data_IF_081411594371
#
_entry.id   IF_081411594371
#
_cell.length_a   1.000
_cell.length_b   1.000
_cell.length_c   1.000
_cell.angle_alpha   90.00
_cell.angle_beta   90.00
_cell.angle_gamma   90.00
#
_symmetry.space_group_name_H-M   'P 1'
#
loop_
_entity.id
_entity.type
_entity.pdbx_description
1 polymer ?
#
# COMPACT_ATOMS: atom_id res chain seq x y z
N UNK A 1 6.75 -57.16 -1.88
CA UNK A 1 7.72 -55.68 -1.10
C UNK A 1 6.72 -54.12 -1.40
N UNK A 2 6.04 -53.58 -0.67
CA UNK A 2 5.64 -52.67 -0.59
C UNK A 2 6.75 -51.45 -0.31
N UNK A 3 7.02 -50.40 -1.46
CA UNK A 3 7.82 -49.00 -0.51
C UNK A 3 6.89 -47.99 -0.57
N UNK A 4 6.85 -47.60 0.41
CA UNK A 4 6.33 -46.16 1.44
C UNK A 4 7.07 -45.48 0.60
N UNK A 5 6.69 -44.29 0.44
CA UNK A 5 7.05 -43.25 -0.12
C UNK A 5 6.97 -42.33 0.99
N UNK A 6 7.93 -41.30 1.57
CA UNK A 6 8.15 -40.54 2.92
C UNK A 6 7.30 -39.10 2.05
N UNK A 7 6.26 -38.97 3.38
CA UNK A 7 5.16 -37.11 3.67
C UNK A 7 6.66 -36.53 3.62
N UNK A 8 6.55 -35.32 2.89
CA UNK A 8 7.61 -34.11 3.10
C UNK A 8 6.26 -32.86 3.45
N UNK A 9 6.21 -32.73 5.00
CA UNK A 9 5.57 -31.83 5.01
C UNK A 9 6.50 -29.91 4.80
N UNK A 10 5.68 -29.09 4.48
CA UNK A 10 6.26 -27.88 3.95
C UNK A 10 7.02 -27.10 4.93
N UNK A 11 7.82 -26.74 5.48
CA UNK A 11 8.94 -26.31 6.35
C UNK A 11 8.26 -25.03 6.54
N UNK A 12 7.30 -24.20 7.45
CA UNK A 12 6.76 -23.02 7.93
C UNK A 12 8.52 -21.82 8.02
N UNK A 13 8.47 -21.06 7.23
CA UNK A 13 9.59 -19.76 7.47
C UNK A 13 9.15 -19.19 8.35
N UNK A 14 9.79 -19.17 9.92
CA UNK A 14 9.71 -18.34 10.59
C UNK A 14 10.22 -16.92 10.02
N UNK A 15 9.13 -16.04 10.44
CA UNK A 15 9.22 -14.68 10.11
C UNK A 15 10.49 -13.89 11.12
N UNK A 16 11.82 -13.49 9.83
CA UNK A 16 12.87 -12.79 10.66
C UNK A 16 12.47 -11.60 11.45
N UNK A 17 12.52 -11.49 12.53
CA UNK A 17 12.88 -10.40 13.45
C UNK A 17 13.83 -9.07 13.12
N UNK A 18 13.47 -8.60 12.48
CA UNK A 18 13.74 -7.08 12.07
C UNK A 18 14.44 -6.49 13.25
N UNK A 19 15.47 -6.48 14.29
CA UNK A 19 16.26 -6.04 14.87
C UNK A 19 16.46 -4.41 14.64
N UNK A 20 15.46 -3.63 15.63
CA UNK A 20 15.91 -1.82 15.19
C UNK A 20 17.04 -2.02 16.40
N UNK A 21 18.10 -2.43 16.02
CA UNK A 21 19.14 -1.96 16.71
C UNK A 21 20.40 -1.04 16.57
N UNK A 22 20.85 -0.22 17.24
CA UNK A 22 21.92 1.33 16.76
C UNK A 22 21.39 2.56 15.93
N UNK A 23 20.58 3.22 17.17
CA UNK A 23 20.79 4.93 17.16
C UNK A 23 22.03 5.38 17.92
N UNK A 24 23.13 5.26 17.48
CA UNK A 24 24.05 5.80 18.43
C UNK A 24 23.74 7.31 19.03
N UNK A 25 23.60 7.36 20.57
CA UNK A 25 23.55 8.61 21.10
C UNK A 25 24.88 9.73 20.42
N UNK A 26 24.83 10.70 19.89
CA UNK A 26 25.89 11.63 19.86
C UNK A 26 25.68 13.01 21.31
N UNK A 27 26.97 12.44 21.55
CA UNK A 27 27.14 13.10 22.84
C UNK A 27 27.61 15.03 22.61
N UNK A 28 26.42 15.50 22.58
CA UNK A 28 26.97 17.00 22.08
C UNK A 28 27.44 17.65 23.42
N UNK A 29 28.29 17.65 23.48
CA UNK A 29 29.41 18.49 24.32
C UNK A 29 28.85 19.84 24.28
N UNK A 30 28.49 20.55 25.81
CA UNK A 30 28.09 22.07 25.77
C UNK A 30 29.77 23.14 25.91
N UNK A 31 29.78 24.28 25.44
CA UNK A 31 30.99 24.94 24.89
C UNK A 31 30.35 25.77 26.31
N UNK A 32 31.86 26.06 27.03
CA UNK A 32 31.72 26.76 28.14
C UNK A 32 31.15 28.21 27.65
N UNK A 33 31.04 29.31 29.00
CA UNK A 33 30.38 30.26 28.58
C UNK A 33 30.91 31.36 28.75
N UNK A 34 31.75 32.05 28.31
CA UNK A 34 33.09 33.23 28.11
C UNK A 34 32.77 34.35 26.99
N UNK A 35 31.80 35.34 27.66
CA UNK A 35 32.20 37.19 27.09
C UNK A 35 32.42 37.42 25.78
N UNK A 36 31.62 38.51 25.96
CA UNK A 36 31.69 39.48 25.11
C UNK A 36 31.78 40.29 23.73
N UNK A 37 31.38 40.97 23.63
CA UNK A 37 31.27 42.28 22.47
C UNK A 37 30.69 41.81 21.05
N UNK A 38 29.59 43.06 20.64
CA UNK A 38 29.25 43.46 19.85
C UNK A 38 29.72 43.29 18.30
N UNK A 39 28.75 43.62 17.23
CA UNK A 39 28.44 43.63 16.14
C UNK A 39 27.56 42.14 15.56
N UNK A 40 26.46 42.84 15.37
CA UNK A 40 25.28 42.17 14.54
C UNK A 40 24.64 43.10 13.59
N UNK A 41 25.09 42.77 12.13
CA UNK A 41 24.46 43.64 11.20
C UNK A 41 24.76 43.17 10.16
N UNK A 42 25.72 42.22 9.74
CA UNK A 42 26.09 42.29 8.26
C UNK A 42 26.03 40.84 8.05
N UNK A 43 25.41 39.88 8.20
CA UNK A 43 25.05 38.23 8.07
C UNK A 43 24.49 38.01 6.96
N UNK A 44 23.27 38.58 6.56
CA UNK A 44 22.10 38.31 6.06
C UNK A 44 22.33 38.71 4.44
N UNK A 45 23.06 39.70 4.01
CA UNK A 45 23.46 39.88 2.55
C UNK A 45 24.16 38.99 1.78
N UNK A 46 25.36 38.55 2.54
CA UNK A 46 26.26 37.09 2.60
C UNK A 46 25.31 35.75 2.16
N UNK A 47 24.43 35.39 2.86
CA UNK A 47 24.11 34.59 2.48
C UNK A 47 22.69 34.40 1.58
N UNK A 48 21.79 35.47 1.21
CA UNK A 48 21.53 35.80 -0.39
C UNK A 48 22.31 36.26 -1.34
N UNK A 49 23.87 36.03 -1.29
CA UNK A 49 24.26 36.64 -2.24
C UNK A 49 25.61 34.92 -3.02
N UNK A 50 24.99 33.97 -1.57
CA UNK A 50 26.02 32.39 -1.93
C UNK A 50 24.85 31.65 -2.37
N UNK A 51 23.22 32.26 -2.89
CA UNK A 51 22.79 31.19 -3.46
C UNK A 51 22.20 31.76 -4.97
N UNK A 52 23.70 30.98 -5.46
CA UNK A 52 23.15 31.23 -6.76
C UNK A 52 22.35 30.02 -7.53
N UNK A 53 20.99 30.48 -7.52
CA UNK A 53 20.02 29.72 -8.44
C UNK A 53 20.61 28.75 -9.21
N UNK A 54 20.98 27.22 -8.85
CA UNK A 54 21.26 26.34 -9.80
C UNK A 54 20.55 26.26 -11.39
N UNK A 55 21.39 26.45 -12.51
CA UNK A 55 20.63 26.75 -13.63
C UNK A 55 19.61 25.34 -13.83
N UNK A 56 17.84 25.76 -14.37
CA UNK A 56 17.47 24.29 -14.21
C UNK A 56 18.03 23.05 -15.21
N UNK A 57 18.40 22.01 -14.42
CA UNK A 57 18.96 21.35 -15.00
C UNK A 57 18.34 20.91 -16.57
N UNK A 58 19.24 20.85 -17.24
CA UNK A 58 18.63 21.01 -19.20
C UNK A 58 17.77 19.93 -19.68
N UNK A 59 16.29 20.22 -19.23
CA UNK A 59 15.42 19.28 -19.98
C UNK A 59 16.19 18.09 -20.72
N UNK A 60 15.85 16.77 -20.15
CA UNK A 60 17.06 15.97 -21.30
C UNK A 60 16.00 15.66 -22.15
N UNK A 61 15.60 16.43 -22.97
CA UNK A 61 14.70 15.72 -24.38
C UNK A 61 15.01 14.64 -24.64
N UNK A 62 14.07 13.80 -24.16
CA UNK A 62 14.08 11.52 -24.17
C UNK A 62 13.48 12.27 -26.30
N UNK A 63 14.28 11.57 -27.09
CA UNK A 63 14.64 11.23 -27.96
C UNK A 63 13.60 10.07 -27.79
N UNK A 64 12.23 9.97 -28.02
CA UNK A 64 11.36 9.11 -28.20
C UNK A 64 11.61 8.57 -29.35
N UNK A 65 11.66 7.11 -29.74
CA UNK A 65 11.99 6.56 -31.10
C UNK A 65 10.67 6.66 -31.51
N UNK A 66 10.90 6.40 -33.05
CA UNK A 66 9.45 6.65 -33.93
C UNK A 66 8.52 5.62 -33.59
N UNK A 67 9.46 4.52 -33.26
CA UNK A 67 8.79 2.72 -33.12
C UNK A 67 8.22 2.79 -31.91
N UNK A 68 8.38 3.81 -30.46
CA UNK A 68 7.71 3.64 -28.91
C UNK A 68 6.10 4.44 -29.46
N UNK A 69 6.75 5.19 -30.33
CA UNK A 69 5.16 6.63 -30.66
C UNK A 69 4.15 5.32 -30.90
N UNK A 70 5.09 4.26 -31.35
CA UNK A 70 3.65 3.82 -32.67
C UNK A 70 2.66 2.22 -31.98
N UNK A 71 3.90 1.91 -31.04
CA UNK A 71 3.30 0.72 -29.94
C UNK A 71 2.56 1.74 -29.21
N UNK A 72 2.82 2.97 -28.21
CA UNK A 72 1.88 3.74 -27.44
C UNK A 72 0.32 3.84 -27.92
N UNK A 73 0.74 4.55 -29.35
CA UNK A 73 -0.45 4.61 -30.40
C UNK A 73 -1.63 3.43 -30.68
N UNK A 74 -0.60 2.27 -31.49
CA UNK A 74 -1.86 1.01 -31.18
C UNK A 74 -2.53 0.66 -29.59
N UNK A 75 -1.54 0.73 -28.71
CA UNK A 75 -2.16 0.83 -27.64
C UNK A 75 -3.55 1.38 -27.08
N UNK A 76 -3.10 2.77 -26.91
CA UNK A 76 -4.37 3.32 -26.97
C UNK A 76 -5.46 3.42 -27.94
N UNK A 77 -5.36 2.64 -29.28
CA UNK A 77 -6.23 2.11 -30.27
C UNK A 77 -6.93 0.80 -29.45
N UNK A 78 -6.53 0.16 -28.86
CA UNK A 78 -6.87 -1.06 -28.45
C UNK A 78 -7.53 -0.84 -27.13
N UNK A 79 -7.37 0.34 -26.37
CA UNK A 79 -7.72 0.87 -25.13
C UNK A 79 -9.34 1.84 -25.51
N UNK A 80 -9.12 2.42 -26.75
CA UNK A 80 -10.23 3.28 -27.05
C UNK A 80 -11.36 2.30 -27.39
N UNK A 81 -11.01 1.02 -27.94
CA UNK A 81 -12.00 -0.50 -28.58
C UNK A 81 -12.56 -0.89 -27.36
N UNK A 82 -11.53 -1.03 -26.03
CA UNK A 82 -12.15 -1.86 -25.21
C UNK A 82 -13.21 -0.59 -24.36
N UNK A 83 -13.08 0.73 -24.62
CA UNK A 83 -13.92 1.17 -23.77
C UNK A 83 -15.34 1.39 -24.27
N UNK A 84 -14.84 1.06 -25.76
CA UNK A 84 -16.67 1.05 -26.59
C UNK A 84 -17.24 -0.30 -26.65
N UNK A 85 -16.72 -1.28 -26.00
CA UNK A 85 -17.53 -2.78 -25.54
C UNK A 85 -18.47 -2.74 -24.97
N UNK A 86 -20.05 -2.88 -25.32
CA UNK A 86 -21.08 -3.31 -24.88
C UNK A 86 -21.63 -5.08 -24.45
N UNK A 87 -21.65 -5.21 -23.63
CA UNK A 87 -22.12 -6.38 -23.02
C UNK A 87 -21.10 -7.47 -23.15
N UNK A 88 -19.55 -7.90 -23.51
CA UNK A 88 -18.69 -8.51 -23.68
C UNK A 88 -18.07 -8.28 -22.06
N UNK A 89 -17.72 -9.51 -21.05
CA UNK A 89 -17.25 -8.84 -19.89
C UNK A 89 -15.49 -8.07 -20.14
N UNK A 90 -15.93 -6.96 -19.52
CA UNK A 90 -14.40 -6.34 -19.74
C UNK A 90 -13.11 -7.18 -19.73
N UNK A 91 -12.79 -8.62 -18.26
CA UNK A 91 -11.74 -9.12 -18.62
C UNK A 91 -11.82 -10.22 -19.68
N UNK A 92 -12.63 -10.65 -20.36
CA UNK A 92 -12.52 -11.57 -21.31
C UNK A 92 -11.75 -10.63 -22.33
N UNK A 93 -12.40 -9.56 -22.95
CA UNK A 93 -11.15 -8.41 -23.62
C UNK A 93 -9.78 -8.51 -23.55
N UNK A 94 -9.69 -7.88 -22.11
CA UNK A 94 -8.11 -7.54 -21.65
C UNK A 94 -7.20 -9.00 -22.09
N UNK A 95 -7.67 -9.67 -21.43
CA UNK A 95 -6.90 -11.69 -21.75
C UNK A 95 -6.95 -12.13 -22.94
N UNK A 96 -7.85 -11.58 -23.80
CA UNK A 96 -7.77 -11.80 -25.23
C UNK A 96 -6.85 -10.94 -26.03
N UNK A 97 -6.81 -9.46 -25.98
CA UNK A 97 -5.93 -8.63 -26.50
C UNK A 97 -4.79 -8.34 -25.92
N UNK A 98 -4.34 -8.06 -24.31
CA UNK A 98 -3.62 -7.72 -24.23
C UNK A 98 -2.58 -8.83 -23.69
N UNK A 99 -3.18 -9.84 -23.01
CA UNK A 99 -2.52 -11.08 -21.97
C UNK A 99 -1.64 -11.79 -23.27
N UNK A 100 -0.06 -11.10 -22.39
CA UNK A 100 0.87 -11.86 -22.88
C UNK A 100 1.38 -11.10 -24.16
N UNK A 101 0.76 -10.67 -24.90
CA UNK A 101 0.89 -9.76 -26.17
C UNK A 101 1.48 -8.36 -26.74
N UNK A 102 1.17 -7.78 -25.65
CA UNK A 102 2.28 -6.33 -25.66
C UNK A 102 2.88 -6.65 -23.41
N UNK A 103 4.18 -5.80 -23.88
CA UNK A 103 5.14 -5.90 -23.07
C UNK A 103 5.44 -4.38 -23.43
N UNK A 104 5.16 -3.61 -21.86
CA UNK A 104 5.50 -1.94 -21.55
C UNK A 104 6.84 -2.20 -20.58
N UNK A 105 7.76 -1.80 -20.51
CA UNK A 105 8.41 -0.98 -19.26
C UNK A 105 7.48 -0.12 -18.64
N UNK A 106 8.01 0.04 -17.12
CA UNK A 106 7.44 0.51 -16.27
C UNK A 106 7.23 2.03 -16.28
N UNK A 107 8.06 3.05 -17.28
CA UNK A 107 7.95 4.20 -17.84
C UNK A 107 7.16 3.88 -18.96
N UNK A 108 6.84 3.22 -19.17
CA UNK A 108 5.73 3.22 -20.45
C UNK A 108 4.25 3.07 -20.03
N UNK A 109 4.27 2.47 -19.53
CA UNK A 109 2.76 1.92 -18.46
C UNK A 109 2.69 3.64 -17.86
N UNK A 110 3.28 4.20 -16.82
CA UNK A 110 3.06 5.37 -16.65
C UNK A 110 2.74 6.25 -17.61
N UNK A 111 3.62 6.51 -18.79
CA UNK A 111 3.28 7.18 -19.67
C UNK A 111 2.33 7.39 -20.43
N UNK A 112 1.63 5.68 -20.90
CA UNK A 112 0.36 5.39 -21.05
C UNK A 112 -1.21 5.93 -20.02
N UNK A 113 -0.37 5.55 -18.88
CA UNK A 113 -1.51 5.83 -18.03
C UNK A 113 -1.88 7.44 -18.15
N UNK A 114 -0.79 8.37 -18.29
CA UNK A 114 -1.17 9.59 -18.87
C UNK A 114 -1.80 9.57 -19.86
N UNK A 115 -1.78 9.35 -20.61
CA UNK A 115 -2.42 9.56 -21.96
C UNK A 115 -3.73 9.27 -21.85
N UNK A 116 -4.61 7.99 -20.96
CA UNK A 116 -5.95 7.82 -20.78
C UNK A 116 -6.55 9.54 -19.94
N UNK A 117 -5.99 10.10 -19.40
CA UNK A 117 -6.32 11.41 -19.28
C UNK A 117 -7.14 11.97 -20.22
N UNK A 118 -6.57 11.84 -21.88
CA UNK A 118 -6.95 12.99 -23.04
C UNK A 118 -8.30 12.14 -23.57
N UNK A 119 -8.47 11.01 -23.31
CA UNK A 119 -9.54 10.22 -23.28
C UNK A 119 -10.53 9.97 -22.47
N UNK A 120 -10.63 10.47 -21.30
CA UNK A 120 -11.38 10.63 -19.95
C UNK A 120 -12.62 11.97 -20.16
N UNK A 121 -12.10 12.67 -20.67
CA UNK A 121 -13.48 13.64 -21.75
C UNK A 121 -14.69 13.48 -21.85
N UNK A 122 -15.05 12.05 -21.63
CA UNK A 122 -16.61 11.50 -22.20
C UNK A 122 -17.01 10.99 -20.99
N UNK A 123 -17.94 11.24 -20.69
CA UNK A 123 -18.74 11.48 -19.23
C UNK A 123 -19.21 9.50 -18.66
N UNK A 124 -18.66 8.85 -19.02
CA UNK A 124 -18.81 7.72 -18.45
C UNK A 124 -18.25 7.07 -17.46
N UNK A 125 -18.79 6.96 -16.39
CA UNK A 125 -17.72 6.59 -15.24
C UNK A 125 -17.33 4.73 -14.97
N UNK A 126 -18.30 4.17 -15.81
CA UNK A 126 -17.65 3.15 -16.26
C UNK A 126 -16.20 3.09 -16.98
N UNK A 127 -15.35 3.90 -17.31
CA UNK A 127 -14.25 4.41 -18.15
C UNK A 127 -13.41 4.13 -16.63
N UNK A 128 -13.30 4.54 -15.50
CA UNK A 128 -12.51 4.34 -14.39
C UNK A 128 -12.26 3.03 -13.92
N UNK A 129 -13.38 2.34 -14.00
CA UNK A 129 -13.12 1.15 -13.48
C UNK A 129 -11.91 -0.13 -14.74
N UNK A 130 -12.42 0.54 -15.63
CA UNK A 130 -12.03 -0.20 -16.91
C UNK A 130 -10.40 -0.18 -16.79
N UNK A 131 -9.86 1.47 -17.30
CA UNK A 131 -8.86 1.69 -16.63
C UNK A 131 -7.63 1.09 -16.20
N UNK A 132 -8.24 0.48 -14.84
CA UNK A 132 -7.63 0.15 -13.76
C UNK A 132 -7.16 -1.40 -14.18
N UNK A 133 -8.03 -1.94 -14.67
CA UNK A 133 -7.99 -3.34 -14.67
C UNK A 133 -6.77 -3.80 -16.28
N UNK A 134 -7.37 -2.83 -17.20
CA UNK A 134 -6.04 -2.63 -18.56
C UNK A 134 -4.67 -2.33 -17.96
N UNK A 135 -4.47 -1.50 -16.94
CA UNK A 135 -2.66 -1.08 -16.81
C UNK A 135 -2.67 -2.11 -15.80
N UNK A 136 -3.57 -2.79 -14.78
CA UNK A 136 -3.09 -4.41 -14.41
C UNK A 136 -2.38 -5.33 -14.88
N UNK A 137 -3.10 -5.92 -16.52
CA UNK A 137 -2.22 -6.53 -17.12
C UNK A 137 -1.27 -5.68 -17.76
N UNK A 138 -1.13 -4.90 -17.88
CA UNK A 138 0.26 -4.56 -18.54
C UNK A 138 0.92 -4.53 -17.34
N UNK A 139 0.46 -4.06 -16.58
CA UNK A 139 1.94 -4.37 -15.00
C UNK A 139 2.07 -6.01 -15.32
N UNK A 140 1.52 -6.96 -15.00
CA UNK A 140 1.63 -8.41 -15.30
C UNK A 140 2.07 -8.77 -16.22
N UNK A 141 1.99 -8.09 -17.58
CA UNK A 141 2.96 -8.60 -18.56
C UNK A 141 4.29 -8.03 -18.56
N UNK A 142 4.71 -6.97 -17.78
CA UNK A 142 5.88 -5.87 -17.88
C UNK A 142 6.39 -6.88 -16.90
N UNK A 143 5.87 -7.25 -15.79
CA UNK A 143 6.82 -7.79 -14.85
C UNK A 143 6.93 -9.62 -15.02
N UNK A 144 6.59 -10.35 -15.91
CA UNK A 144 6.50 -11.32 -16.79
C UNK A 144 7.79 -11.29 -17.92
N UNK A 145 7.81 -10.36 -17.99
CA UNK A 145 8.96 -9.99 -19.13
C UNK A 145 10.39 -9.34 -18.60
N UNK A 146 10.27 -9.46 -17.31
CA UNK A 146 11.55 -8.99 -16.06
C UNK A 146 11.59 -7.98 -15.45
N UNK A 147 10.55 -6.82 -16.51
CA UNK A 147 11.01 -5.64 -15.89
C UNK A 147 10.09 -5.70 -14.01
N UNK A 148 10.55 -4.66 -13.42
CA UNK A 148 9.88 -4.26 -12.23
C UNK A 148 9.87 -2.82 -11.86
N UNK A 149 9.42 -2.43 -10.29
CA UNK A 149 9.99 -0.82 -10.37
C UNK A 149 8.68 -0.08 -10.62
N UNK A 150 7.55 -0.31 -10.93
CA UNK A 150 6.27 0.39 -11.51
C UNK A 150 6.17 1.69 -10.14
N UNK A 151 6.19 2.99 -11.50
CA UNK A 151 6.11 4.27 -10.71
C UNK A 151 4.85 5.22 -11.49
N UNK A 152 3.75 5.01 -10.63
CA UNK A 152 2.32 5.55 -11.47
C UNK A 152 2.21 6.65 -10.58
N UNK A 153 1.90 8.08 -11.11
CA UNK A 153 1.64 9.02 -10.77
C UNK A 153 -0.38 8.92 -11.48
N UNK A 154 -0.71 9.45 -9.89
CA UNK A 154 -2.55 9.29 -10.58
C UNK A 154 -2.63 10.59 -9.94
N UNK A 155 -1.84 11.35 -9.32
CA UNK A 155 -2.33 12.67 -8.97
C UNK A 155 -3.05 13.50 -10.32
N UNK A 156 -2.92 13.84 -10.90
CA UNK A 156 -2.98 14.00 -12.15
C UNK A 156 -4.53 13.79 -13.17
N UNK A 157 -4.62 12.88 -12.44
CA UNK A 157 -5.93 12.33 -12.90
C UNK A 157 -7.31 12.46 -12.43
N UNK A 158 -8.38 12.90 -13.34
CA UNK A 158 -9.73 13.76 -12.64
C UNK A 158 -10.58 13.01 -12.46
N UNK A 159 -10.43 11.59 -12.17
CA UNK A 159 -11.05 10.44 -11.07
C UNK A 159 -9.92 9.63 -10.78
N UNK A 160 -10.25 9.21 -9.47
CA UNK A 160 -9.48 8.04 -8.57
C UNK A 160 -9.47 6.50 -9.25
N UNK A 161 -8.58 6.19 -10.10
CA UNK A 161 -8.62 5.06 -10.59
C UNK A 161 -8.95 3.92 -9.72
N UNK A 162 -9.75 2.87 -9.96
CA UNK A 162 -10.31 2.05 -9.16
C UNK A 162 -9.68 0.52 -10.18
N UNK A 163 -9.59 -0.52 -9.50
CA UNK A 163 -9.11 -1.96 -9.40
C UNK A 163 -7.62 -1.63 -10.20
N UNK A 164 -6.70 -0.75 -10.00
CA UNK A 164 -5.16 -0.57 -10.37
C UNK A 164 -4.86 -1.61 -10.09
N UNK A 165 -3.97 -2.68 -10.43
CA UNK A 165 -3.17 -3.82 -9.77
C UNK A 165 -4.01 -5.03 -9.29
N UNK A 166 -5.33 -5.20 -10.28
CA UNK A 166 -6.74 -6.11 -9.76
C UNK A 166 -5.68 -7.34 -10.27
N UNK A 167 -5.48 -8.67 -9.31
CA UNK A 167 -5.78 -9.64 -9.27
C UNK A 167 -3.97 -10.56 -10.39
N UNK A 168 -2.85 -8.95 -10.26
CA UNK A 168 -1.59 -9.42 -10.13
C UNK A 168 -0.76 -9.69 -9.42
N UNK A 169 0.28 -11.13 -9.68
CA UNK A 169 1.03 -12.23 -8.71
C UNK A 169 2.04 -11.88 -9.15
N UNK A 170 2.84 -11.76 -8.73
CA UNK A 170 4.81 -11.79 -8.27
C UNK A 170 5.08 -13.34 -7.87
N UNK A 171 6.01 -13.33 -7.29
CA UNK A 171 6.49 -14.55 -6.77
C UNK A 171 7.01 -14.07 -5.37
N UNK A 172 7.26 -15.52 -4.78
CA UNK A 172 7.89 -15.62 -3.48
C UNK A 172 9.34 -15.02 -3.42
N UNK A 173 10.13 -15.27 -4.73
CA UNK A 173 11.68 -15.04 -5.13
C UNK A 173 11.25 -13.53 -5.54
N UNK A 174 10.59 -13.05 -6.22
CA UNK A 174 10.39 -11.61 -6.65
C UNK A 174 9.25 -11.03 -6.57
N UNK A 175 9.35 -9.86 -6.02
CA UNK A 175 7.99 -9.08 -5.76
C UNK A 175 7.48 -8.50 -6.80
N UNK A 176 6.41 -7.99 -7.16
CA UNK A 176 5.98 -6.64 -7.44
C UNK A 176 6.19 -5.34 -7.25
N UNK A 177 7.17 -4.78 -6.83
CA UNK A 177 7.10 -3.35 -6.70
C UNK A 177 6.71 -1.95 -7.48
N UNK A 178 5.70 -1.72 -6.47
CA UNK A 178 4.96 -0.88 -7.27
C UNK A 178 5.10 0.62 -6.22
N UNK A 179 4.92 1.74 -6.30
CA UNK A 179 4.74 3.10 -5.94
C UNK A 179 3.82 4.20 -6.97
N UNK A 180 2.86 4.40 -5.80
CA UNK A 180 1.69 5.61 -6.37
C UNK A 180 1.68 6.56 -5.82
N UNK A 181 1.64 7.40 -7.22
CA UNK A 181 1.82 8.95 -6.10
C UNK A 181 0.68 9.75 -6.72
N UNK A 182 -0.19 9.89 -5.22
CA UNK A 182 -1.81 10.16 -5.68
C UNK A 182 -2.64 9.45 -5.68
N UNK A 183 -3.76 9.82 -5.32
CA UNK A 183 -5.19 8.89 -4.51
C UNK A 183 -5.45 7.90 -5.87
N UNK A 184 -5.75 6.82 -5.23
CA UNK A 184 -6.50 5.50 -5.54
C UNK A 184 -8.05 5.48 -5.21
N UNK A 185 -8.51 4.87 -6.61
CA UNK A 185 -10.04 4.83 -6.51
C UNK A 185 -10.53 3.50 -5.47
N UNK A 186 -11.48 2.18 -5.59
CA UNK A 186 -11.75 1.32 -4.87
C UNK A 186 -11.28 0.08 -5.68
N UNK A 187 -11.42 -1.06 -4.99
CA UNK A 187 -10.84 -2.27 -5.63
C UNK A 187 -9.22 -2.44 -5.97
N UNK A 188 -8.61 -1.31 -5.71
CA UNK A 188 -6.82 -1.63 -6.16
C UNK A 188 -6.34 -2.63 -5.32
N UNK A 189 -5.25 -3.33 -6.08
CA UNK A 189 -4.93 -4.63 -5.70
C UNK A 189 -5.33 -5.40 -5.03
N UNK A 190 -7.01 -5.89 -5.18
CA UNK A 190 -7.92 -6.99 -5.14
C UNK A 190 -6.95 -8.10 -5.10
N UNK A 191 -7.30 -9.15 -5.29
CA UNK A 191 -6.61 -10.37 -4.98
C UNK A 191 -5.18 -10.35 -5.34
N UNK A 192 -4.34 -9.17 -5.28
CA UNK A 192 -2.90 -9.38 -5.13
C UNK A 192 -2.21 -10.45 -4.38
N UNK A 193 -0.74 -10.77 -5.02
CA UNK A 193 -0.11 -11.69 -4.39
C UNK A 193 1.31 -11.83 -4.72
N UNK A 194 2.05 -11.51 -3.47
CA UNK A 194 3.66 -11.14 -3.60
C UNK A 194 3.84 -10.30 -4.30
N UNK A 195 3.26 -9.15 -3.75
CA UNK A 195 3.46 -7.13 -3.67
C UNK A 195 4.14 -6.89 -2.50
N UNK A 196 4.71 -5.62 -3.32
CA UNK A 196 5.38 -4.56 -2.24
C UNK A 196 4.66 -3.21 -2.84
N UNK A 197 4.06 -2.51 -2.15
CA UNK A 197 3.07 -1.45 -2.47
C UNK A 197 3.56 0.09 -1.62
N UNK A 198 4.00 0.84 -2.12
CA UNK A 198 3.47 2.31 -1.70
C UNK A 198 2.50 3.18 -2.06
N UNK A 199 1.85 3.79 -1.42
CA UNK A 199 0.71 5.00 -1.48
C UNK A 199 1.00 6.02 -0.99
N UNK A 200 1.30 7.05 -2.23
CA UNK A 200 1.78 8.59 -1.80
C UNK A 200 0.43 9.12 -1.66
N UNK A 201 -0.78 8.67 -0.89
CA UNK A 201 -2.28 9.60 -1.03
C UNK A 201 -3.01 8.80 -0.54
N UNK A 202 -4.74 8.83 -0.81
CA UNK A 202 -5.61 7.47 0.02
C UNK A 202 -5.55 6.66 -0.89
N UNK A 203 -6.71 5.80 -0.15
CA UNK A 203 -7.28 4.40 -0.87
C UNK A 203 -8.48 4.82 -0.83
N UNK A 204 -9.10 4.22 -1.73
CA UNK A 204 -10.87 4.11 -1.80
C UNK A 204 -11.20 2.89 -0.70
N UNK A 205 -12.67 2.26 -1.24
CA UNK A 205 -13.03 1.08 -0.28
C UNK A 205 -12.35 -0.38 -1.31
N UNK A 206 -12.05 -1.52 -0.20
CA UNK A 206 -11.93 -2.44 -0.97
C UNK A 206 -10.69 -2.60 -1.52
N UNK A 207 -9.54 -1.43 -0.97
CA UNK A 207 -8.47 -1.92 -1.18
C UNK A 207 -7.68 -3.00 -0.58
N UNK A 208 -6.80 -4.01 -1.90
CA UNK A 208 -6.08 -4.66 -1.24
C UNK A 208 -6.94 -5.92 -0.84
N UNK A 209 -7.95 -6.50 -1.09
CA UNK A 209 -8.99 -7.12 -0.73
C UNK A 209 -8.18 -8.29 -0.83
N UNK A 210 -8.29 -9.68 -0.41
CA UNK A 210 -7.81 -10.85 -0.47
C UNK A 210 -6.25 -10.94 -1.10
N UNK A 211 -5.78 -10.06 -0.58
CA UNK A 211 -4.01 -9.72 -0.46
C UNK A 211 -3.49 -10.97 0.01
N UNK A 212 -2.48 -11.24 -0.69
CA UNK A 212 -1.38 -12.43 0.10
C UNK A 212 0.23 -12.21 0.02
N UNK A 213 0.96 -12.24 0.49
CA UNK A 213 2.31 -12.03 0.53
C UNK A 213 2.43 -10.86 0.49
N UNK A 214 2.05 -10.18 1.15
CA UNK A 214 2.73 -8.55 0.53
C UNK A 214 3.18 -7.63 1.74
N UNK A 215 3.72 -6.85 0.86
CA UNK A 215 3.57 -5.63 1.70
C UNK A 215 3.20 -4.07 1.40
N UNK A 216 2.56 -3.50 2.20
CA UNK A 216 1.52 -2.79 1.69
C UNK A 216 1.61 -1.24 2.87
N UNK A 217 1.99 -0.52 2.43
CA UNK A 217 1.99 0.65 2.79
C UNK A 217 1.13 1.92 1.93
N UNK A 218 0.48 3.29 3.18
CA UNK A 218 -0.69 3.82 2.92
C UNK A 218 0.01 5.04 3.66
N UNK A 219 0.23 5.95 3.04
CA UNK A 219 0.61 7.40 3.42
C UNK A 219 -0.37 8.42 4.19
N UNK A 220 -1.58 8.44 3.29
CA UNK A 220 -2.78 8.94 3.34
C UNK A 220 -3.58 7.71 3.86
N UNK A 221 -5.46 8.52 3.95
CA UNK A 221 -6.16 7.54 4.84
C UNK A 221 -6.64 6.20 3.47
N UNK A 222 -7.32 5.21 4.32
CA UNK A 222 -7.84 3.55 3.88
C UNK A 222 -9.36 4.15 4.15
N UNK A 223 -10.17 3.68 2.52
CA UNK A 223 -11.24 3.19 2.44
C UNK A 223 -11.95 2.15 3.24
N UNK A 224 -13.65 1.75 3.30
CA UNK A 224 -13.66 0.18 4.02
C UNK A 224 -13.28 -0.90 3.36
N UNK A 225 -13.65 -1.71 4.61
CA UNK A 225 -12.75 -2.98 3.70
C UNK A 225 -11.09 -2.87 3.53
N UNK A 226 -10.56 -1.89 3.53
CA UNK A 226 -8.91 -1.75 3.04
C UNK A 226 -8.41 -3.24 3.75
N UNK A 227 -7.67 -4.15 2.84
CA UNK A 227 -7.05 -5.15 3.00
C UNK A 227 -7.94 -6.10 3.66
N UNK A 228 -9.17 -6.26 3.45
CA UNK A 228 -10.20 -7.86 4.18
C UNK A 228 -10.07 -8.71 3.69
N UNK A 229 -9.64 -10.31 4.39
CA UNK A 229 -9.23 -11.20 4.13
C UNK A 229 -7.56 -11.07 3.46
N UNK A 230 -7.03 -10.45 4.34
CA UNK A 230 -5.57 -10.26 4.31
C UNK A 230 -4.83 -11.88 4.68
N UNK A 231 -3.77 -12.51 3.60
CA UNK A 231 -3.21 -13.28 4.21
C UNK A 231 -1.55 -13.21 4.47
N UNK A 232 -0.95 -13.48 5.17
CA UNK A 232 0.53 -13.40 5.50
C UNK A 232 0.57 -12.09 5.02
N UNK A 233 0.18 -10.79 5.03
CA UNK A 233 0.91 -9.85 4.62
C UNK A 233 0.85 -8.66 6.19
N UNK A 234 2.14 -7.80 5.77
CA UNK A 234 2.06 -6.24 6.25
C UNK A 234 1.59 -5.30 5.90
N UNK A 235 0.78 -4.45 6.28
CA UNK A 235 0.02 -3.12 6.17
C UNK A 235 0.26 -2.17 7.00
N UNK A 236 0.78 -1.02 6.49
CA UNK A 236 0.67 0.48 7.18
C UNK A 236 0.25 1.49 6.88
N UNK A 237 -0.82 1.80 7.53
CA UNK A 237 -1.72 2.92 7.07
C UNK A 237 -1.13 3.75 8.05
N UNK A 238 -0.60 5.42 7.34
CA UNK A 238 -0.30 6.57 8.04
C UNK A 238 -1.71 7.30 8.62
N UNK A 239 -2.61 7.49 7.57
CA UNK A 239 -3.99 8.13 7.88
C UNK A 239 -4.92 7.29 8.93
N UNK A 240 -5.63 7.74 8.32
CA UNK A 240 -7.20 6.94 9.22
C UNK A 240 -7.50 5.73 8.61
N UNK A 241 -8.21 4.52 9.16
CA UNK A 241 -8.61 3.66 8.55
C UNK A 241 -10.22 3.08 8.85
N UNK A 242 -11.28 3.11 7.75
CA UNK A 242 -12.53 2.97 7.69
C UNK A 242 -13.33 1.40 8.20
N UNK A 243 -13.97 1.46 8.41
CA UNK A 243 -14.89 0.41 9.08
C UNK A 243 -14.06 -0.85 8.33
N UNK A 244 -14.53 -1.98 8.96
CA UNK A 244 -13.50 -3.50 8.16
C UNK A 244 -12.28 -3.13 7.78
N UNK A 245 -11.38 -2.04 8.03
CA UNK A 245 -9.95 -2.48 7.78
C UNK A 245 -9.31 -3.38 8.27
N UNK A 246 -8.88 -4.43 7.47
CA UNK A 246 -8.50 -6.27 7.88
C UNK A 246 -9.23 -7.32 8.73
N UNK A 247 -10.52 -6.74 8.08
CA UNK A 247 -11.10 -7.62 8.56
C UNK A 247 -11.09 -8.97 8.11
N UNK A 248 -11.00 -10.88 9.09
CA UNK A 248 -11.21 -11.79 8.37
C UNK A 248 -9.55 -12.02 8.22
N UNK A 249 -8.50 -11.09 8.19
CA UNK A 249 -7.46 -11.18 8.45
C UNK A 249 -6.57 -12.67 9.03
N UNK A 250 -5.68 -13.09 8.15
CA UNK A 250 -5.23 -13.97 8.98
C UNK A 250 -3.22 -14.27 9.01
N UNK A 251 -2.76 -14.49 9.95
CA UNK A 251 -1.53 -14.31 9.87
C UNK A 251 -0.39 -13.24 9.39
N UNK A 252 -1.62 -12.11 9.37
CA UNK A 252 -1.31 -10.21 8.68
C UNK A 252 -0.79 -10.06 10.20
N UNK A 253 -0.22 -8.77 9.77
CA UNK A 253 -0.12 -7.53 10.61
C UNK A 253 -0.46 -5.92 9.43
N UNK A 254 -1.15 -5.69 11.30
CA UNK A 254 -1.85 -4.08 10.92
C UNK A 254 -1.16 -2.81 11.61
N UNK A 255 -0.37 -1.65 11.11
CA UNK A 255 -0.32 -0.60 11.95
C UNK A 255 -1.40 -0.07 11.46
N UNK A 256 -2.39 1.14 12.19
CA UNK A 256 -3.04 1.59 11.61
C UNK A 256 -2.71 3.28 12.89
N UNK A 257 -1.94 4.72 12.28
CA UNK A 257 -1.61 5.55 12.75
C UNK A 257 -2.57 6.52 13.09
N UNK A 258 -3.22 6.49 12.21
CA UNK A 258 -4.42 7.31 12.78
C UNK A 258 -5.76 6.62 13.01
N UNK A 259 -6.93 7.29 13.26
CA UNK A 259 -8.00 6.96 13.99
C UNK A 259 -8.76 5.34 13.24
N UNK A 260 -9.04 4.64 13.59
CA UNK A 260 -9.92 3.48 13.14
C UNK A 260 -10.98 3.84 13.50
N UNK A 261 -12.23 3.16 12.47
CA UNK A 261 -13.90 3.10 12.97
C UNK A 261 -14.34 1.72 12.29
N UNK A 262 -14.37 1.14 13.93
CA UNK A 262 -14.40 -0.35 13.57
C UNK A 262 -16.17 -0.09 14.46
N UNK A 263 -17.46 -0.36 13.30
CA UNK A 263 -18.56 -0.73 14.01
C UNK A 263 -19.15 -2.10 13.38
N UNK A 264 -18.25 -2.71 13.07
CA UNK A 264 -18.73 -4.56 12.80
C UNK A 264 -18.57 -5.17 13.90
N UNK A 265 -19.76 -6.00 14.49
CA UNK A 265 -19.83 -6.70 15.68
C UNK A 265 -18.62 -8.51 15.47
N UNK A 266 -18.50 -8.22 14.04
CA UNK A 266 -17.78 -9.74 13.67
C UNK A 266 -17.12 -9.40 12.71
N UNK A 267 -15.50 -9.54 13.51
CA UNK A 267 -14.10 -9.13 12.82
C UNK A 267 -13.09 -10.07 12.74
N UNK A 268 -13.08 -11.16 13.26
CA UNK A 268 -13.23 -12.40 12.45
C UNK A 268 -11.48 -12.62 12.36
N UNK A 269 -10.44 -11.88 12.53
CA UNK A 269 -9.19 -11.84 12.44
C UNK A 269 -8.61 -13.39 13.41
N UNK A 270 -7.69 -13.90 12.22
CA UNK A 270 -6.76 -15.15 13.11
C UNK A 270 -5.36 -15.31 12.58
N UNK A 271 -4.62 -15.21 14.07
CA UNK A 271 -3.06 -15.53 13.79
C UNK A 271 -3.18 -14.17 13.77
N UNK A 272 -3.30 -12.94 13.89
CA UNK A 272 -3.00 -11.61 13.24
C UNK A 272 -2.66 -10.52 14.54
N UNK A 273 -1.98 -9.65 14.13
CA UNK A 273 -1.40 -8.31 14.81
C UNK A 273 -1.94 -7.10 14.68
N UNK A 274 -2.67 -6.34 15.34
CA UNK A 274 -2.96 -4.71 14.56
C UNK A 274 -2.04 -4.08 15.90
N UNK A 275 -1.19 -2.96 15.85
CA UNK A 275 -1.03 -1.87 16.49
C UNK A 275 -1.97 -0.76 16.09
N UNK A 276 -2.72 0.05 16.80
CA UNK A 276 -3.56 0.95 16.63
C UNK A 276 -2.69 2.31 17.71
N UNK A 277 -2.12 2.78 16.80
CA UNK A 277 -1.58 4.00 17.17
C UNK A 277 -2.32 5.27 17.48
N UNK A 278 -3.62 5.47 17.14
CA UNK A 278 -4.84 6.70 16.95
C UNK A 278 -5.86 6.00 17.80
N UNK A 279 -7.03 6.80 17.89
CA UNK A 279 -8.40 7.00 18.39
C UNK A 279 -9.38 5.27 18.01
N UNK A 280 -9.66 4.70 18.55
CA UNK A 280 -10.47 3.73 18.14
C UNK A 280 -12.11 4.29 17.90
N UNK A 281 -12.74 4.62 17.10
CA UNK A 281 -14.01 4.58 17.14
C UNK A 281 -15.26 3.70 16.63
N UNK A 282 -16.04 3.76 17.62
CA UNK A 282 -17.08 2.69 17.91
C UNK A 282 -16.52 1.50 19.11
N UNK A 283 -17.69 0.56 19.46
CA UNK A 283 -17.45 -0.24 20.62
C UNK A 283 -17.37 -1.78 20.35
N UNK A 284 -17.54 -2.27 18.78
CA UNK A 284 -17.62 -3.31 18.70
C UNK A 284 -16.64 -4.42 18.50
N UNK A 285 -15.31 -3.92 18.61
CA UNK A 285 -14.18 -4.28 17.87
C UNK A 285 -14.03 -5.75 18.47
N UNK A 286 -13.07 -6.76 17.54
CA UNK A 286 -12.94 -8.22 18.17
C UNK A 286 -13.43 -9.37 18.16
N UNK A 287 -14.79 -9.25 18.04
CA UNK A 287 -15.53 -10.07 17.83
C UNK A 287 -15.09 -11.22 16.83
N UNK A 288 -15.46 -12.62 17.38
CA UNK A 288 -14.79 -13.84 16.47
C UNK A 288 -13.33 -13.52 16.27
N UNK A 289 -12.03 -13.23 16.84
CA UNK A 289 -11.29 -12.93 16.60
C UNK A 289 -10.16 -14.01 17.26
N UNK A 290 -9.50 -14.81 16.73
CA UNK A 290 -9.17 -15.68 17.64
C UNK A 290 -7.00 -15.97 17.68
N UNK A 291 -6.06 -15.65 18.48
CA UNK A 291 -5.10 -15.98 18.82
C UNK A 291 -4.21 -14.42 17.96
N UNK A 292 -5.13 -13.36 18.40
CA UNK A 292 -4.65 -11.93 18.01
C UNK A 292 -3.93 -11.03 18.54
N UNK A 293 -3.23 -10.37 18.26
CA UNK A 293 -2.70 -9.48 19.22
C UNK A 293 -2.90 -7.89 18.55
N UNK A 294 -3.58 -7.16 20.05
CA UNK A 294 -3.91 -6.22 19.85
C UNK A 294 -3.25 -5.20 21.01
N UNK A 295 -2.00 -4.15 20.49
CA UNK A 295 -1.34 -3.26 20.33
C UNK A 295 -1.40 -1.98 20.59
N UNK A 296 -1.08 -1.01 21.60
CA UNK A 296 -1.92 0.43 21.75
C UNK A 296 -0.94 1.30 22.62
N UNK A 297 -0.07 2.34 22.14
CA UNK A 297 0.23 3.44 23.03
C UNK A 297 -1.00 4.30 23.42
N UNK A 298 -2.20 4.16 22.95
CA UNK A 298 -3.47 5.13 23.15
C UNK A 298 -3.88 4.69 24.13
N UNK A 299 -4.16 5.71 25.40
CA UNK A 299 -5.06 5.13 26.95
C UNK A 299 -6.57 4.80 26.38
N UNK A 300 -6.98 5.78 25.66
CA UNK A 300 -8.16 6.05 25.39
C UNK A 300 -8.82 4.56 24.42
N UNK A 301 -7.74 4.16 23.23
CA UNK A 301 -8.38 3.37 22.30
C UNK A 301 -7.52 1.74 23.39
N UNK A 302 -6.89 2.02 24.48
CA UNK A 302 -7.05 0.94 25.30
C UNK A 302 -8.44 0.51 26.13
N UNK A 303 -8.57 1.53 26.55
CA UNK A 303 -10.27 1.29 26.95
C UNK A 303 -10.66 0.57 26.40
N UNK A 304 -11.28 1.21 25.13
CA UNK A 304 -11.87 0.78 24.24
C UNK A 304 -12.13 -0.74 24.19
N UNK A 305 -10.48 -1.14 23.84
CA UNK A 305 -9.94 -2.58 23.47
C UNK A 305 -10.50 -3.61 25.30
N UNK A 306 -10.30 -3.10 25.76
CA UNK A 306 -10.29 -3.55 27.11
C UNK A 306 -12.40 -3.81 27.33
N UNK A 307 -13.14 -2.93 26.75
CA UNK A 307 -14.65 -2.61 26.30
C UNK A 307 -15.25 -3.92 25.36
N UNK A 308 -14.06 -4.48 24.33
CA UNK A 308 -15.18 -4.87 23.16
C UNK A 308 -15.09 -6.35 22.87
N UNK A 309 -15.61 -6.70 22.47
CA UNK A 309 -16.56 -8.60 22.54
C UNK A 309 -15.18 -9.37 22.37
N UNK A 310 -14.09 -9.53 22.53
CA UNK A 310 -12.77 -10.03 22.50
C UNK A 310 -13.07 -11.57 23.39
N UNK A 311 -13.82 -12.45 22.86
CA UNK A 311 -14.58 -13.85 23.45
C UNK A 311 -13.86 -14.96 24.97
N UNK A 312 -13.61 -14.50 25.42
CA UNK A 312 -13.09 -15.47 26.30
C UNK A 312 -12.45 -16.85 25.85
N UNK A 313 -11.74 -17.27 25.96
CA UNK A 313 -11.42 -18.84 25.32
C UNK A 313 -10.33 -18.77 23.92
N UNK A 314 -9.97 -17.37 23.20
CA UNK A 314 -9.35 -17.20 21.91
C UNK A 314 -8.18 -17.01 22.10
N UNK A 315 -7.50 -17.13 23.22
CA UNK A 315 -5.47 -16.65 23.32
C UNK A 315 -5.36 -15.59 22.30
N UNK A 316 -6.50 -14.45 22.24
CA UNK A 316 -6.16 -13.14 22.24
C UNK A 316 -5.53 -12.66 23.50
N UNK A 317 -4.37 -11.27 23.03
CA UNK A 317 -3.71 -10.94 23.92
C UNK A 317 -3.64 -9.16 23.46
N UNK A 318 -4.31 -8.55 24.66
CA UNK A 318 -3.97 -6.47 24.80
C UNK A 318 -2.71 -6.46 25.39
N UNK A 319 -1.73 -5.78 24.41
CA UNK A 319 -1.08 -4.87 24.67
C UNK A 319 -1.00 -3.23 25.41
N UNK A 320 -0.37 -2.79 25.97
CA UNK A 320 -0.08 -1.44 26.14
C UNK A 320 1.35 -1.01 25.84
N UNK A 321 1.50 -0.13 24.43
CA UNK A 321 2.96 0.20 24.28
C UNK A 321 3.57 1.57 25.06
N UNK A 322 4.41 1.20 25.96
CA UNK A 322 5.22 2.12 26.22
C UNK A 322 5.68 3.14 25.36
N UNK A 323 6.19 4.47 25.95
CA UNK A 323 6.51 5.53 25.43
C UNK A 323 7.98 5.08 24.61
N UNK A 324 9.21 4.20 25.91
CA UNK A 324 10.04 3.51 25.11
C UNK A 324 10.06 2.43 24.43
N UNK A 325 8.83 2.21 23.91
CA UNK A 325 8.59 0.77 22.81
C UNK A 325 7.82 -0.48 23.27
N UNK A 326 8.93 -0.12 25.39
CA UNK A 326 8.03 -2.06 25.34
C UNK A 326 6.92 -1.92 25.76
N UNK A 327 6.09 -3.56 25.40
CA UNK A 327 4.86 -3.80 25.55
C UNK A 327 5.25 -4.78 27.19
N UNK A 328 3.38 -4.05 27.17
CA UNK A 328 2.95 -4.44 28.61
C UNK A 328 1.87 -5.24 28.31
N UNK A 329 1.84 -6.59 28.58
CA UNK A 329 0.74 -7.82 28.67
C UNK A 329 -0.85 -6.73 29.54
N UNK A 330 -1.80 -6.38 28.99
CA UNK A 330 -2.79 -6.05 29.82
C UNK A 330 -3.95 -7.12 30.20
N UNK A 331 -4.10 -7.89 29.32
CA UNK A 331 -5.27 -8.60 28.95
C UNK A 331 -4.85 -10.00 28.12
N UNK A 332 -5.58 -11.42 28.86
CA UNK A 332 -4.87 -12.38 28.32
C UNK A 332 -6.62 -12.84 28.23
N UNK A 333 -7.18 -13.56 26.83
CA UNK A 333 -8.73 -14.03 26.65
C UNK A 333 -8.70 -15.59 26.51
#
# INVERSE_FOLDING_TARGET
MALTQPNTQPQTLAPQRLGLAGLTQVHIKRPDDDGSDDSLDDGLDDLIRRHTAQKPEKRREIKVSRNRSNKLKSLLRTYEQYLTIEGVPQLEFVRKNLENKMVLTPLEINAFLQMTLESEGREKDYMIEGAGMFISTLIQNSYNARHNHFVLDTSNLRGKIDKLGWFIKGSSKRLINIKVFGDLGNDCFDEGKYLSVDIYGNVGSGYATNVKYSSLKIDGNAGEWCCSNAEYSSVIINGNAKDKCGHNAKASFFVIKGYGTFEIHYFHAENSSYRLDGDLIGIKFGGGCSNCEFLTPNKRTLKKLLQSDLKSGTKNKIYFVRANGTKKLIEYN
#
